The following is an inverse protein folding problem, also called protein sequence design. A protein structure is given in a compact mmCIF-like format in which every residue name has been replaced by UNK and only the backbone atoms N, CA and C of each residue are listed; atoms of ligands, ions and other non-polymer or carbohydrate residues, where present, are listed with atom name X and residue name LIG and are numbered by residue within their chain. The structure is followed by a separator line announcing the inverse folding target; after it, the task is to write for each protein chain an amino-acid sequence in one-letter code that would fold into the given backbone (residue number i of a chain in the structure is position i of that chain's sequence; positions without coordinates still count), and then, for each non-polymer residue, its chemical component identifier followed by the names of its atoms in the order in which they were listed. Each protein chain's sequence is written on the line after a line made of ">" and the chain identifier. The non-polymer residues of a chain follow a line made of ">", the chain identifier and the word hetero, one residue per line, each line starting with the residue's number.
data_IF_728795311402
#
_entry.id   IF_728795311402
#
_cell.length_a   1.000
_cell.length_b   1.000
_cell.length_c   1.000
_cell.angle_alpha   90.00
_cell.angle_beta   90.00
_cell.angle_gamma   90.00
#
_symmetry.space_group_name_H-M   'P 1'
#
loop_
_entity.id
_entity.type
_entity.pdbx_description
1 polymer ?
#
# COMPACT_ATOMS: atom_id res chain seq x y z
N UNK A 1 22.28 15.44 -41.64
CA UNK A 1 21.16 14.39 -42.18
C UNK A 1 20.10 14.45 -42.01
N UNK A 2 19.01 14.89 -42.58
CA UNK A 2 18.05 15.62 -42.26
C UNK A 2 17.09 14.15 -42.04
N UNK A 3 15.80 14.55 -41.21
CA UNK A 3 14.88 13.52 -40.40
C UNK A 3 14.10 14.25 -41.35
N UNK A 4 13.51 13.67 -42.20
CA UNK A 4 11.97 13.67 -43.12
C UNK A 4 11.39 13.13 -42.28
N UNK A 5 10.12 13.92 -42.05
CA UNK A 5 8.64 13.72 -41.55
C UNK A 5 7.83 12.75 -42.64
N UNK A 6 7.54 11.85 -42.27
CA UNK A 6 6.15 11.13 -42.26
C UNK A 6 5.38 11.48 -41.41
N UNK A 7 4.47 12.68 -41.87
CA UNK A 7 3.14 12.60 -41.30
C UNK A 7 1.81 12.47 -42.41
N UNK A 8 1.56 11.08 -42.41
CA UNK A 8 0.28 10.61 -43.29
C UNK A 8 -0.98 11.45 -42.97
N UNK A 9 -1.31 12.07 -44.01
CA UNK A 9 -2.31 12.87 -43.65
C UNK A 9 -3.79 11.72 -43.22
N UNK A 10 -4.36 12.26 -42.20
CA UNK A 10 -5.65 11.69 -41.31
C UNK A 10 -6.97 12.20 -42.56
N UNK A 11 -7.47 11.61 -42.96
CA UNK A 11 -8.49 11.95 -43.55
C UNK A 11 -9.50 12.26 -42.96
N UNK A 12 -10.13 13.88 -43.06
CA UNK A 12 -10.95 14.80 -42.94
C UNK A 12 -12.55 14.31 -43.53
N UNK A 13 -12.73 13.28 -42.32
CA UNK A 13 -14.39 12.34 -42.80
C UNK A 13 -15.29 11.40 -41.57
N UNK A 14 -14.15 11.41 -40.71
CA UNK A 14 -15.33 10.92 -39.87
C UNK A 14 -15.64 11.88 -38.16
N UNK A 15 -16.16 12.70 -38.57
CA UNK A 15 -16.33 13.55 -36.76
C UNK A 15 -17.30 11.76 -36.17
N UNK A 16 -16.25 11.98 -35.37
CA UNK A 16 -16.60 10.99 -34.22
C UNK A 16 -17.13 11.92 -32.96
N UNK A 17 -18.47 11.03 -33.41
CA UNK A 17 -19.75 11.67 -32.45
C UNK A 17 -19.76 11.17 -31.18
N UNK A 18 -19.11 11.95 -30.22
CA UNK A 18 -19.14 11.79 -28.95
C UNK A 18 -20.02 11.38 -27.71
N UNK A 19 -21.23 11.22 -28.08
CA UNK A 19 -22.69 11.68 -27.80
C UNK A 19 -22.94 9.58 -27.20
N UNK A 20 -21.73 9.25 -26.64
CA UNK A 20 -22.31 8.00 -26.11
C UNK A 20 -21.61 8.73 -24.26
N UNK A 21 -22.87 8.35 -23.16
CA UNK A 21 -22.42 8.80 -21.84
C UNK A 21 -20.66 8.07 -21.65
N UNK A 22 -20.32 8.87 -21.63
CA UNK A 22 -18.77 8.38 -20.74
C UNK A 22 -18.84 7.60 -19.64
N UNK A 23 -19.38 6.14 -19.57
CA UNK A 23 -18.63 5.70 -18.13
C UNK A 23 -17.78 6.03 -17.18
N UNK A 24 -18.47 6.89 -16.22
CA UNK A 24 -17.48 7.49 -15.59
C UNK A 24 -16.63 6.58 -14.58
N UNK A 25 -15.03 6.73 -14.77
CA UNK A 25 -14.87 5.95 -13.61
C UNK A 25 -14.83 6.45 -12.06
N UNK A 26 -14.92 5.26 -11.72
CA UNK A 26 -15.53 5.63 -9.96
C UNK A 26 -14.30 5.30 -9.18
N UNK A 27 -14.02 5.46 -8.09
CA UNK A 27 -13.47 5.30 -6.44
C UNK A 27 -14.90 5.15 -5.42
N UNK A 28 -14.89 4.02 -4.87
CA UNK A 28 -15.67 3.25 -3.78
C UNK A 28 -14.83 2.99 -2.74
N UNK A 29 -15.42 3.50 -1.49
CA UNK A 29 -14.92 3.42 0.06
C UNK A 29 -15.03 2.07 0.34
N UNK A 30 -14.54 1.30 0.81
CA UNK A 30 -14.66 0.34 1.42
C UNK A 30 -15.20 0.68 2.63
N UNK A 31 -16.39 -0.26 2.95
CA UNK A 31 -17.02 0.13 4.65
C UNK A 31 -16.65 -1.48 5.42
N UNK A 32 -16.82 -2.48 4.29
CA UNK A 32 -16.58 -3.95 5.56
C UNK A 32 -14.84 -4.35 5.87
N UNK A 33 -15.12 -4.69 7.06
CA UNK A 33 -13.32 -4.30 7.79
C UNK A 33 -12.76 -5.86 7.06
N UNK A 34 -13.31 -6.63 7.26
CA UNK A 34 -12.98 -7.85 6.66
C UNK A 34 -12.30 -7.78 5.14
N UNK A 35 -13.44 -6.92 4.43
CA UNK A 35 -12.62 -6.69 2.99
C UNK A 35 -11.50 -6.23 2.87
N UNK A 36 -11.56 -5.30 3.87
CA UNK A 36 -9.58 -4.30 4.21
C UNK A 36 -8.84 -4.81 4.64
N UNK A 37 -9.25 -5.78 5.65
CA UNK A 37 -8.22 -6.90 5.97
C UNK A 37 -8.01 -7.57 5.31
N UNK A 38 -8.54 -8.44 4.05
CA UNK A 38 -8.22 -8.97 3.05
C UNK A 38 -7.53 -8.45 2.40
N UNK A 39 -7.14 -6.83 1.83
CA UNK A 39 -6.15 -6.25 1.30
C UNK A 39 -5.24 -5.98 1.63
N UNK A 40 -5.38 -5.74 3.34
CA UNK A 40 -3.97 -6.31 3.98
C UNK A 40 -2.93 -7.36 3.62
N UNK A 41 -3.66 -8.31 4.26
CA UNK A 41 -3.65 -9.65 3.94
C UNK A 41 -2.57 -10.38 2.69
N UNK A 42 -2.96 -9.73 1.80
CA UNK A 42 -2.61 -10.40 -0.01
C UNK A 42 -1.62 -9.16 -0.38
N UNK A 43 -1.50 -8.13 0.47
CA UNK A 43 -0.29 -7.10 0.16
C UNK A 43 1.40 -7.65 0.26
N UNK A 44 1.96 -7.89 -0.62
CA UNK A 44 2.99 -8.38 -0.22
C UNK A 44 4.38 -7.30 0.18
N UNK A 45 4.39 -6.12 0.41
CA UNK A 45 4.64 -4.87 1.10
C UNK A 45 3.75 -4.04 1.71
N UNK A 46 4.07 -3.08 2.73
CA UNK A 46 3.46 -1.93 3.02
C UNK A 46 4.16 -0.97 2.51
N UNK A 47 3.73 0.14 2.81
CA UNK A 47 4.25 1.47 2.62
C UNK A 47 4.28 2.54 3.93
N UNK A 48 5.11 2.55 4.92
CA UNK A 48 4.96 3.33 5.98
C UNK A 48 5.06 4.71 5.91
N UNK A 49 4.01 5.77 6.30
CA UNK A 49 4.34 7.04 6.03
C UNK A 49 4.55 7.98 7.31
N UNK A 50 5.57 8.45 7.93
CA UNK A 50 6.29 8.94 8.93
C UNK A 50 6.74 10.41 8.87
N UNK A 51 7.15 10.96 9.68
CA UNK A 51 7.35 12.76 9.86
C UNK A 51 8.71 12.90 10.28
N UNK A 52 9.80 13.04 9.66
CA UNK A 52 11.61 13.43 9.72
C UNK A 52 11.29 14.54 10.72
N UNK A 53 12.68 14.40 11.36
CA UNK A 53 13.07 15.42 12.50
C UNK A 53 12.51 16.93 12.32
N UNK A 54 12.94 17.25 10.74
CA UNK A 54 12.31 18.93 10.25
C UNK A 54 10.73 19.13 10.14
N UNK A 55 9.80 18.01 10.24
CA UNK A 55 8.52 17.89 9.79
C UNK A 55 8.49 17.42 8.65
N UNK A 56 9.23 16.92 7.84
CA UNK A 56 8.80 16.83 6.34
C UNK A 56 8.11 15.17 6.37
N UNK A 57 7.37 14.93 5.37
CA UNK A 57 6.87 13.50 5.11
C UNK A 57 7.97 12.85 4.80
N UNK A 58 8.25 11.20 5.30
CA UNK A 58 9.38 10.33 4.85
C UNK A 58 8.49 9.08 4.93
N UNK A 59 8.63 8.50 3.99
CA UNK A 59 7.90 7.00 3.59
C UNK A 59 9.06 6.14 3.18
N UNK A 60 8.39 4.93 3.38
CA UNK A 60 9.43 3.60 3.32
C UNK A 60 8.67 2.53 3.23
N UNK A 61 9.30 1.64 1.79
CA UNK A 61 8.75 0.24 1.72
C UNK A 61 9.22 -0.79 3.13
N UNK A 62 7.76 -1.79 3.46
CA UNK A 62 8.31 -2.28 4.70
C UNK A 62 7.78 -3.57 4.41
N UNK A 63 8.57 -5.28 4.88
CA UNK A 63 7.84 -6.08 5.41
C UNK A 63 7.08 -5.83 6.10
N UNK A 64 5.98 -6.02 6.57
CA UNK A 64 4.71 -6.42 7.64
C UNK A 64 4.03 -7.84 8.25
N UNK A 65 3.65 -8.36 9.22
CA UNK A 65 2.95 -8.85 9.64
C UNK A 65 1.52 -8.11 10.56
N UNK A 66 0.46 -8.93 10.03
CA UNK A 66 -0.79 -8.55 10.79
C UNK A 66 -1.53 -10.05 11.54
N UNK A 67 -1.86 -9.25 12.64
CA UNK A 67 -2.70 -9.96 13.50
C UNK A 67 -3.60 -9.17 14.76
N UNK A 68 -5.31 -9.71 14.39
CA UNK A 68 -5.72 -8.56 15.51
C UNK A 68 -5.66 -7.19 15.45
N UNK A 69 -5.95 -6.45 14.79
CA UNK A 69 -5.83 -4.76 14.64
C UNK A 69 -4.53 -4.68 14.92
N UNK A 70 -3.44 -5.10 14.73
CA UNK A 70 -2.04 -4.72 14.95
C UNK A 70 -0.94 -5.34 13.63
N UNK A 71 -0.42 -4.37 13.18
CA UNK A 71 0.66 -4.33 12.62
C UNK A 71 1.59 -4.60 13.09
N UNK A 72 3.02 -5.24 12.79
CA UNK A 72 3.97 -5.59 13.15
C UNK A 72 5.15 -5.40 12.34
N UNK A 73 5.83 -4.74 12.83
CA UNK A 73 7.35 -4.27 11.41
C UNK A 73 8.34 -4.52 11.93
N UNK A 74 9.81 -4.42 11.49
CA UNK A 74 11.08 -4.80 12.28
C UNK A 74 11.75 -4.07 11.31
N UNK A 75 12.79 -3.54 11.89
CA UNK A 75 14.18 -2.82 11.13
C UNK A 75 15.55 -3.40 11.99
N UNK A 76 16.39 -2.52 11.71
CA UNK A 76 17.83 -2.57 12.39
C UNK A 76 17.71 -1.90 13.73
N UNK A 77 18.28 -2.08 14.16
CA UNK A 77 18.56 -2.15 15.78
C UNK A 77 18.13 -0.28 15.91
N UNK A 78 19.39 0.66 14.75
CA UNK A 78 19.13 1.83 15.05
C UNK A 78 18.98 2.21 13.65
N UNK A 79 19.18 3.63 13.03
CA UNK A 79 19.33 4.56 12.37
C UNK A 79 18.04 5.31 12.20
N UNK A 80 17.75 6.66 11.58
CA UNK A 80 16.68 7.82 11.28
C UNK A 80 15.04 7.18 11.48
N UNK A 81 15.09 6.15 11.05
CA UNK A 81 13.51 5.76 11.39
C UNK A 81 13.58 5.51 12.80
N UNK A 82 14.08 5.00 13.63
CA UNK A 82 13.95 4.39 15.05
C UNK A 82 13.77 6.00 15.80
N UNK A 83 14.90 7.02 15.46
CA UNK A 83 14.89 8.42 15.61
C UNK A 83 13.89 9.40 15.09
N UNK A 84 13.42 8.95 14.48
CA UNK A 84 11.69 9.91 14.03
C UNK A 84 10.82 9.26 14.64
N UNK A 85 10.65 8.18 14.80
CA UNK A 85 9.16 7.40 15.87
C UNK A 85 9.88 8.00 17.57
N UNK A 86 10.76 7.81 17.44
CA UNK A 86 10.90 8.05 18.65
C UNK A 86 10.45 9.24 19.75
N UNK A 87 11.14 10.53 18.62
CA UNK A 87 10.09 11.89 18.37
C UNK A 87 8.67 11.82 17.88
N UNK A 88 8.35 11.62 16.65
CA UNK A 88 6.82 11.09 16.81
C UNK A 88 6.64 10.05 15.86
N UNK A 89 5.82 8.87 17.30
CA UNK A 89 5.45 7.70 16.48
C UNK A 89 4.08 7.68 16.12
N UNK A 90 3.56 8.93 15.30
CA UNK A 90 2.21 8.72 14.36
C UNK A 90 2.33 8.20 13.38
N UNK A 91 2.03 6.92 12.67
CA UNK A 91 2.23 6.53 11.26
C UNK A 91 0.62 6.62 10.64
N UNK A 92 1.16 6.62 9.56
CA UNK A 92 0.44 6.37 8.29
C UNK A 92 0.70 4.57 7.01
N UNK A 93 0.01 4.02 6.86
CA UNK A 93 0.95 2.99 6.80
C UNK A 93 -0.22 2.18 5.74
N UNK A 94 0.15 2.50 4.45
CA UNK A 94 -0.14 2.06 3.04
C UNK A 94 -0.18 0.47 2.40
N UNK A 95 -1.46 0.27 2.19
CA UNK A 95 -1.17 -1.27 1.28
C UNK A 95 -1.75 -0.59 0.01
N UNK A 96 -1.64 -1.52 -1.49
CA UNK A 96 -2.09 -1.31 -2.65
C UNK A 96 -1.71 -2.53 -3.02
N UNK A 97 -2.87 -3.11 -4.37
CA UNK A 97 -2.88 -4.46 -4.83
C UNK A 97 -3.34 -4.43 -6.15
N UNK A 98 -3.59 -5.18 -7.21
CA UNK A 98 -4.31 -5.61 -7.66
C UNK A 98 -4.37 -4.47 -8.88
N UNK A 99 -3.43 -3.75 -9.48
CA UNK A 99 -3.15 -3.08 -10.27
C UNK A 99 -3.57 -3.69 -11.84
N UNK A 100 -4.50 -2.74 -12.67
CA UNK A 100 -4.81 -3.38 -13.82
C UNK A 100 -5.12 -2.12 -14.43
N UNK A 101 -4.52 -1.82 -15.25
CA UNK A 101 -5.04 -0.54 -16.67
C UNK A 101 -5.91 -0.76 -16.98
N UNK A 102 -6.94 -0.16 -17.08
CA UNK A 102 -8.64 -0.66 -17.81
C UNK A 102 -9.21 0.87 -18.29
N UNK A 103 -9.70 1.12 -19.65
CA UNK A 103 -10.01 1.55 -20.89
C UNK A 103 -11.83 1.71 -20.62
N UNK A 104 -12.31 2.77 -21.87
CA UNK A 104 -13.80 2.62 -22.03
C UNK A 104 -12.95 2.58 -23.71
N UNK A 105 -12.18 3.58 -24.21
CA UNK A 105 -12.21 3.53 -25.26
C UNK A 105 -10.49 3.35 -25.77
N UNK A 106 -10.04 2.48 -26.30
CA UNK A 106 -8.51 1.90 -26.69
C UNK A 106 -7.74 2.99 -27.19
N UNK A 107 -8.20 4.05 -28.19
CA UNK A 107 -7.60 5.42 -28.74
C UNK A 107 -7.91 6.71 -28.18
N UNK A 108 -8.40 6.35 -26.45
CA UNK A 108 -8.72 7.78 -26.11
C UNK A 108 -8.09 8.02 -24.77
N UNK A 109 -6.84 8.66 -24.89
CA UNK A 109 -6.02 8.47 -23.43
C UNK A 109 -6.94 9.09 -21.89
N UNK A 110 -7.79 9.58 -22.20
CA UNK A 110 -8.54 10.07 -20.84
C UNK A 110 -9.95 9.29 -20.22
N UNK A 111 -9.78 7.49 -20.98
CA UNK A 111 -10.66 7.04 -20.70
C UNK A 111 -10.02 6.28 -20.29
N UNK A 112 -8.83 5.91 -19.72
CA UNK A 112 -8.08 5.16 -19.20
C UNK A 112 -7.96 5.51 -17.96
N UNK A 113 -7.71 4.03 -16.96
CA UNK A 113 -7.98 4.31 -15.49
C UNK A 113 -6.77 3.41 -15.00
N UNK A 114 -6.57 3.33 -13.77
CA UNK A 114 -5.97 2.01 -12.89
C UNK A 114 -6.65 1.69 -12.01
N UNK A 115 -7.13 -0.10 -12.58
CA UNK A 115 -8.14 -0.76 -11.27
C UNK A 115 -7.34 -1.04 -10.24
N UNK A 116 -7.10 -0.78 -9.31
CA UNK A 116 -6.53 -1.42 -7.98
C UNK A 116 -7.62 -1.13 -6.69
N UNK A 117 -6.87 -1.70 -5.83
CA UNK A 117 -7.69 -1.78 -4.28
C UNK A 117 -6.47 -1.47 -3.56
N UNK A 118 -6.69 -0.68 -2.48
CA UNK A 118 -6.01 -0.35 -1.51
C UNK A 118 -6.69 -0.16 0.02
N UNK A 119 -5.36 -0.26 1.02
CA UNK A 119 -6.01 -0.44 2.45
C UNK A 119 -5.07 0.87 3.18
N UNK A 120 -5.66 2.10 4.04
CA UNK A 120 -4.73 2.70 4.51
C UNK A 120 -5.28 2.45 6.65
N UNK A 121 -3.97 2.14 7.15
CA UNK A 121 -4.07 2.41 8.48
C UNK A 121 -3.17 3.64 9.31
N UNK A 122 -3.57 4.23 10.37
CA UNK A 122 -3.09 5.05 11.38
C UNK A 122 -3.12 4.42 12.51
N UNK A 123 -2.37 4.87 13.22
CA UNK A 123 -2.14 4.27 14.56
C UNK A 123 -0.15 4.63 15.16
N UNK A 124 -0.26 4.35 16.32
CA UNK A 124 1.18 4.95 16.68
C UNK A 124 1.94 3.42 17.34
N UNK A 125 3.49 3.93 16.50
CA UNK A 125 4.56 2.96 17.03
C UNK A 125 4.19 2.61 18.76
N UNK A 126 4.81 1.47 18.95
CA UNK A 126 5.05 0.90 20.49
C UNK A 126 5.94 0.06 20.23
N UNK A 127 7.52 0.75 20.61
CA UNK A 127 8.36 -0.62 20.35
C UNK A 127 8.75 -1.58 21.19
N UNK A 128 8.92 -2.80 20.79
CA UNK A 128 8.97 -4.11 21.59
C UNK A 128 10.36 -4.39 22.17
N UNK A 129 10.38 -4.59 23.45
CA UNK A 129 11.80 -4.50 23.97
C UNK A 129 11.80 -5.81 24.54
N UNK A 130 10.61 -6.57 24.87
CA UNK A 130 10.60 -7.70 25.87
C UNK A 130 10.82 -9.03 24.74
N UNK A 131 11.71 -10.11 25.11
CA UNK A 131 12.64 -10.50 23.66
C UNK A 131 11.25 -12.02 23.20
N UNK A 132 10.36 -12.34 24.31
CA UNK A 132 9.29 -13.65 23.70
C UNK A 132 8.32 -12.77 22.83
N UNK A 133 8.34 -11.38 23.23
CA UNK A 133 7.00 -10.76 22.38
C UNK A 133 7.81 -10.41 21.73
N UNK A 134 8.94 -9.94 20.78
CA UNK A 134 9.96 -10.23 19.66
C UNK A 134 9.46 -11.08 18.79
N UNK A 135 9.85 -12.34 19.37
CA UNK A 135 10.12 -14.08 18.56
C UNK A 135 8.42 -14.03 18.21
N UNK A 136 7.64 -13.69 19.04
CA UNK A 136 6.09 -13.66 18.92
C UNK A 136 6.28 -13.19 17.52
N UNK A 137 6.40 -11.76 17.83
CA UNK A 137 6.38 -10.36 16.60
C UNK A 137 6.82 -10.70 15.04
N UNK A 138 8.10 -11.38 15.05
CA UNK A 138 8.30 -11.89 14.02
C UNK A 138 8.25 -13.21 13.36
N UNK A 139 7.61 -13.85 14.11
CA UNK A 139 6.78 -14.94 13.34
C UNK A 139 5.67 -14.66 13.24
N UNK A 140 4.88 -13.48 13.83
CA UNK A 140 3.80 -13.30 12.87
C UNK A 140 3.90 -12.57 11.38
N UNK A 141 5.45 -11.54 11.59
CA UNK A 141 5.80 -10.99 10.22
C UNK A 141 6.01 -12.37 9.01
N UNK A 142 6.71 -13.57 9.57
CA UNK A 142 7.22 -14.30 9.09
C UNK A 142 5.93 -14.81 8.46
N UNK A 143 4.96 -15.52 9.05
CA UNK A 143 3.73 -16.36 8.70
C UNK A 143 2.88 -15.98 7.48
N UNK A 144 2.57 -14.13 7.24
CA UNK A 144 2.92 -13.53 6.21
C UNK A 144 2.99 -14.02 4.92
N UNK A 145 4.32 -14.28 4.81
CA UNK A 145 5.31 -14.49 3.90
C UNK A 145 5.56 -16.19 3.62
N UNK A 146 5.96 -16.99 4.24
CA UNK A 146 5.80 -18.40 4.35
C UNK A 146 5.31 -18.85 5.20
N UNK A 147 4.93 -20.44 5.14
CA UNK A 147 4.24 -21.45 6.21
C UNK A 147 5.67 -22.54 6.84
N UNK A 148 6.60 -22.12 6.44
CA UNK A 148 7.53 -22.41 7.58
C UNK A 148 7.81 -21.77 8.70
N UNK A 149 8.45 -23.06 9.80
CA UNK A 149 8.55 -22.38 11.04
C UNK A 149 10.18 -22.27 11.30
N UNK A 150 10.42 -21.67 12.05
CA UNK A 150 11.81 -20.51 12.11
C UNK A 150 11.87 -20.74 13.73
N UNK A 151 13.39 -21.14 14.21
CA UNK A 151 14.49 -20.33 15.18
C UNK A 151 14.93 -19.15 15.03
N UNK A 152 14.90 -18.79 16.16
CA UNK A 152 15.38 -16.93 16.44
C UNK A 152 16.78 -17.41 17.25
N UNK A 153 17.86 -17.44 16.76
CA UNK A 153 18.69 -17.44 17.85
C UNK A 153 18.84 -16.10 19.00
N UNK A 154 19.29 -15.85 20.39
CA UNK A 154 18.86 -14.58 21.00
C UNK A 154 19.85 -13.43 20.60
N UNK A 155 21.28 -13.97 19.85
CA UNK A 155 21.68 -12.79 19.20
C UNK A 155 21.05 -11.28 17.86
N UNK A 156 20.20 -12.55 17.53
CA UNK A 156 19.48 -12.21 16.47
C UNK A 156 18.48 -10.85 16.83
N UNK A 157 17.82 -11.96 17.92
CA UNK A 157 16.15 -11.43 18.00
C UNK A 157 17.06 -9.84 18.98
N UNK A 158 17.91 -9.70 20.03
CA UNK A 158 18.32 -8.87 20.32
C UNK A 158 18.99 -7.79 19.15
N UNK A 159 19.68 -8.13 18.13
CA UNK A 159 19.88 -7.04 16.98
C UNK A 159 18.95 -6.90 16.21
N UNK A 160 17.94 -6.78 16.41
CA UNK A 160 16.15 -5.98 15.50
C UNK A 160 15.74 -5.50 16.42
N UNK A 161 15.30 -4.15 15.84
CA UNK A 161 14.05 -3.15 16.48
C UNK A 161 13.20 -3.63 16.08
N UNK A 162 11.38 -4.35 17.01
CA UNK A 162 10.54 -4.91 16.65
C UNK A 162 9.83 -3.49 17.10
N UNK A 163 8.58 -3.56 15.94
CA UNK A 163 7.47 -2.51 16.47
C UNK A 163 6.12 -3.08 16.16
N UNK A 164 4.94 -2.94 16.84
CA UNK A 164 3.74 -2.86 16.85
C UNK A 164 2.77 -1.55 16.35
N UNK A 165 2.09 -1.62 15.46
CA UNK A 165 0.87 -0.67 15.54
C UNK A 165 -0.25 -1.24 15.67
N UNK A 166 -0.99 -0.57 16.67
CA UNK A 166 -2.43 -0.83 16.89
C UNK A 166 -2.86 0.45 16.09
N UNK A 167 -3.97 -0.39 15.36
CA UNK A 167 -4.57 0.09 14.28
C UNK A 167 -6.09 0.94 14.83
N UNK A 168 -5.72 2.14 14.94
CA UNK A 168 -6.82 2.91 15.28
C UNK A 168 -8.13 3.70 14.23
N UNK A 169 -7.11 3.53 13.06
CA UNK A 169 -8.74 4.15 12.07
C UNK A 169 -8.01 3.14 10.75
N UNK A 170 -9.03 2.34 10.29
CA UNK A 170 -8.57 1.68 9.20
C UNK A 170 -9.61 2.07 7.69
N UNK A 171 -8.52 2.50 6.39
CA UNK A 171 -9.94 2.46 5.55
C UNK A 171 -9.62 2.02 4.27
N UNK A 172 -10.62 1.52 3.62
CA UNK A 172 -10.15 0.58 2.43
C UNK A 172 -11.10 1.34 0.70
N UNK A 173 -9.95 1.23 -0.17
CA UNK A 173 -10.57 2.32 -1.06
C UNK A 173 -10.68 0.95 -2.73
N UNK A 174 -11.96 0.73 -3.47
CA UNK A 174 -11.52 0.49 -4.75
C UNK A 174 -11.40 1.57 -5.66
N UNK A 175 -10.37 1.37 -6.66
CA UNK A 175 -10.17 2.61 -8.02
C UNK A 175 -10.43 2.19 -9.23
N UNK A 176 -10.65 2.87 -10.71
CA UNK A 176 -10.62 2.28 -11.67
C UNK A 176 -12.05 1.44 -11.77
N UNK A 177 -12.91 1.98 -10.70
CA UNK A 177 -14.13 0.85 -11.13
C UNK A 177 -14.94 1.50 -12.17
N UNK A 178 -15.94 0.88 -13.58
CA UNK A 178 -17.05 1.81 -14.39
C UNK A 178 -18.15 1.50 -13.66
N UNK A 179 -18.98 2.95 -13.79
CA UNK A 179 -20.15 3.14 -13.14
C UNK A 179 -20.87 1.93 -12.93
N UNK A 180 -21.18 0.99 -13.87
CA UNK A 180 -22.18 -0.13 -13.52
C UNK A 180 -21.26 -1.32 -13.14
N UNK A 181 -19.80 -1.30 -12.15
CA UNK A 181 -19.10 -2.42 -11.65
C UNK A 181 -20.02 -2.34 -10.70
N UNK A 182 -19.75 -3.20 -9.48
CA UNK A 182 -20.16 -3.09 -8.05
C UNK A 182 -18.69 -3.75 -7.56
N UNK A 183 -18.03 -3.08 -6.53
CA UNK A 183 -17.30 -3.54 -5.88
C UNK A 183 -16.91 -4.58 -5.30
#
# INVERSE_FOLDING_TARGET
>A
LSLSSHYSAINQGDTLNFRKPTLKMKTIVIEDKQRIESIILQADACFVGMVDLEGNPYVVPMNFGYENDILYLHSGPEGGKIEMLQRNNNVCITFSLGHKLVYQHKQVACSYSMRSESAMCRGKVEFIEDMEEKRRALDIIMRHYTKDQFGYSDPAVRNVKVWKVPVDQMTGKVFGLRADEKP
#
